data_IF_032490169133
#
_entry.id   IF_032490169133
#
_cell.length_a   1.000
_cell.length_b   1.000
_cell.length_c   1.000
_cell.angle_alpha   90.00
_cell.angle_beta   90.00
_cell.angle_gamma   90.00
#
_symmetry.space_group_name_H-M   'P 1'
#
loop_
_entity.id
_entity.type
_entity.pdbx_description
1 polymer ?
#
# COMPACT_ATOMS: atom_id res chain seq x y z
N UNK A 1 33.35 -22.94 15.19
CA UNK A 1 32.61 -22.12 14.21
C UNK A 1 30.96 -22.37 14.46
N UNK A 2 30.66 -22.05 15.38
CA UNK A 2 29.26 -21.71 15.91
C UNK A 2 28.52 -21.47 14.32
N UNK A 3 27.68 -21.81 13.70
CA UNK A 3 26.73 -21.69 13.11
C UNK A 3 25.38 -21.21 13.41
N UNK A 4 25.12 -19.99 13.60
CA UNK A 4 23.97 -19.22 13.65
C UNK A 4 22.83 -19.76 13.12
N UNK A 5 22.02 -20.81 13.34
CA UNK A 5 20.74 -21.16 12.79
C UNK A 5 19.77 -19.89 12.72
N UNK A 6 19.65 -19.13 12.18
CA UNK A 6 18.39 -18.24 12.37
C UNK A 6 17.30 -18.49 11.43
N UNK A 7 16.14 -18.84 12.42
CA UNK A 7 14.73 -19.33 12.13
C UNK A 7 14.46 -19.04 11.23
N UNK A 8 14.01 -19.37 9.84
CA UNK A 8 13.39 -18.80 8.87
C UNK A 8 11.98 -18.66 8.83
N UNK A 9 11.81 -17.08 9.36
CA UNK A 9 9.98 -16.92 9.53
C UNK A 9 9.78 -17.42 8.23
N UNK A 10 8.51 -18.62 8.30
CA UNK A 10 7.80 -19.43 8.18
C UNK A 10 6.04 -18.35 7.59
N UNK A 11 6.98 -17.57 6.90
CA UNK A 11 5.78 -16.71 6.36
C UNK A 11 4.74 -17.75 5.68
N UNK A 12 3.30 -17.97 6.08
CA UNK A 12 2.23 -18.37 5.50
C UNK A 12 1.74 -17.47 4.68
N UNK A 13 1.51 -17.51 3.44
CA UNK A 13 0.92 -16.53 2.64
C UNK A 13 -0.57 -16.02 2.98
N UNK A 14 -1.13 -15.21 2.43
CA UNK A 14 -2.42 -14.85 2.54
C UNK A 14 -3.14 -15.71 2.54
N UNK A 15 -3.82 -16.72 3.91
CA UNK A 15 -4.96 -17.23 4.45
C UNK A 15 -6.08 -17.29 3.45
N UNK A 16 -6.70 -16.10 3.09
CA UNK A 16 -7.57 -15.54 2.02
C UNK A 16 -7.45 -14.56 1.16
N UNK A 17 -7.49 -14.35 0.15
CA UNK A 17 -6.97 -13.51 -0.63
C UNK A 17 -8.24 -12.40 -0.64
N UNK A 18 -8.08 -10.96 -1.02
CA UNK A 18 -9.56 -10.67 -1.03
C UNK A 18 -9.95 -10.70 -2.72
N UNK A 19 -11.27 -10.63 -2.58
CA UNK A 19 -11.93 -11.23 -3.88
C UNK A 19 -11.59 -9.96 -4.44
N UNK A 20 -11.05 -10.47 -6.30
CA UNK A 20 -10.77 -8.97 -6.87
C UNK A 20 -11.71 -7.98 -7.02
N UNK A 21 -13.39 -8.59 -6.93
CA UNK A 21 -14.37 -7.53 -7.49
C UNK A 21 -14.65 -6.91 -6.35
N UNK A 22 -14.31 -7.12 -4.80
CA UNK A 22 -14.69 -6.57 -3.82
C UNK A 22 -13.83 -5.35 -3.54
N UNK A 23 -12.27 -5.91 -3.89
CA UNK A 23 -11.33 -5.27 -3.74
C UNK A 23 -11.07 -3.82 -4.96
N UNK A 24 -11.75 -3.93 -6.07
CA UNK A 24 -11.94 -3.04 -7.23
C UNK A 24 -13.23 -2.03 -6.59
N UNK A 25 -14.57 -2.75 -6.43
CA UNK A 25 -15.41 -2.31 -5.63
C UNK A 25 -15.13 -0.93 -4.35
N UNK A 26 -14.27 -1.62 -3.78
CA UNK A 26 -13.94 -0.39 -2.41
C UNK A 26 -12.57 0.66 -3.14
N UNK A 27 -11.85 0.01 -3.78
CA UNK A 27 -10.96 0.84 -4.40
C UNK A 27 -11.50 2.31 -5.57
N UNK A 28 -12.38 1.65 -6.20
CA UNK A 28 -13.47 2.68 -6.98
C UNK A 28 -13.98 3.46 -5.91
N UNK A 29 -14.93 3.13 -5.03
CA UNK A 29 -15.60 3.96 -4.02
C UNK A 29 -14.29 5.14 -3.77
N UNK A 30 -13.17 4.65 -3.03
CA UNK A 30 -12.47 5.49 -2.66
C UNK A 30 -11.81 6.46 -3.51
N UNK A 31 -11.71 6.27 -5.05
CA UNK A 31 -11.66 7.00 -5.75
C UNK A 31 -12.72 8.21 -5.85
N UNK A 32 -14.12 7.80 -6.12
CA UNK A 32 -14.76 9.21 -6.33
C UNK A 32 -16.16 9.05 -5.40
N UNK A 33 -15.65 9.15 -4.40
CA UNK A 33 -16.98 9.04 -3.02
C UNK A 33 -16.29 10.20 -2.17
N UNK A 34 -16.64 11.79 -3.05
CA UNK A 34 -16.59 12.56 -1.84
C UNK A 34 -16.50 13.19 -0.71
N UNK A 35 -17.57 12.40 -0.46
CA UNK A 35 -18.00 12.23 1.12
C UNK A 35 -17.23 11.93 1.92
N UNK A 36 -16.38 11.05 1.58
CA UNK A 36 -15.35 10.45 2.45
C UNK A 36 -14.22 11.45 2.89
N UNK A 37 -13.36 11.59 3.80
CA UNK A 37 -12.34 12.16 3.95
C UNK A 37 -11.28 11.79 3.37
N UNK A 38 -10.39 12.93 2.25
CA UNK A 38 -8.89 12.95 1.37
C UNK A 38 -8.37 11.73 1.94
N UNK A 39 -7.75 11.96 3.37
CA UNK A 39 -6.81 11.44 3.80
C UNK A 39 -6.50 9.96 4.10
N UNK A 40 -8.31 9.94 4.35
CA UNK A 40 -8.45 8.45 4.60
C UNK A 40 -8.67 7.43 3.27
N UNK A 41 -9.58 8.41 2.22
CA UNK A 41 -8.85 7.81 0.80
C UNK A 41 -7.84 7.57 0.62
N UNK A 42 -6.61 8.45 0.32
CA UNK A 42 -5.40 8.47 -0.03
C UNK A 42 -4.78 6.83 0.94
N UNK A 43 -5.14 6.94 2.27
CA UNK A 43 -4.62 6.02 2.43
C UNK A 43 -5.05 4.60 2.70
N UNK A 44 -6.16 4.44 2.19
CA UNK A 44 -6.78 3.07 1.47
C UNK A 44 -6.51 2.52 0.74
N UNK A 45 -6.02 3.42 -0.65
CA UNK A 45 -5.67 3.80 -2.46
C UNK A 45 -4.06 3.04 -2.03
N UNK A 46 -3.83 4.17 -1.19
CA UNK A 46 -1.79 2.84 -0.97
C UNK A 46 -1.93 1.61 -0.55
N UNK A 47 -2.77 1.46 0.36
CA UNK A 47 -2.84 0.04 0.96
C UNK A 47 -3.58 -0.77 -0.17
N UNK A 48 -4.45 -0.44 -0.84
CA UNK A 48 -4.99 -1.56 -1.65
C UNK A 48 -4.20 -1.94 -2.99
N UNK A 49 -3.44 -0.41 -3.59
CA UNK A 49 -3.35 -0.79 -4.96
C UNK A 49 -1.21 -0.86 -4.64
N UNK A 50 -1.02 0.29 -4.08
CA UNK A 50 0.44 0.01 -3.54
C UNK A 50 0.90 -0.97 -2.57
N UNK A 51 0.13 -1.66 -1.86
CA UNK A 51 0.38 -2.61 -0.84
C UNK A 51 1.30 -2.11 0.18
N UNK A 52 0.78 -0.65 0.55
CA UNK A 52 1.54 -0.11 1.40
C UNK A 52 0.52 -0.13 2.74
N UNK A 53 1.59 -1.06 4.32
CA UNK A 53 0.51 -1.30 5.39
C UNK A 53 0.56 0.44 6.41
N UNK A 54 0.09 0.68 7.36
CA UNK A 54 -0.17 1.45 8.12
C UNK A 54 0.75 1.56 8.82
N UNK A 55 1.49 0.80 8.96
CA UNK A 55 3.40 1.82 9.80
C UNK A 55 4.03 2.20 8.48
N UNK A 56 3.70 1.82 7.29
CA UNK A 56 4.82 2.76 6.46
C UNK A 56 3.71 3.73 5.96
N UNK A 57 2.59 3.35 5.52
CA UNK A 57 1.52 5.49 5.64
C UNK A 57 1.60 5.91 6.31
N UNK A 58 1.64 5.73 7.91
CA UNK A 58 2.16 7.08 8.82
C UNK A 58 3.12 7.90 8.72
N UNK A 59 4.02 7.18 8.06
CA UNK A 59 5.57 7.95 8.69
C UNK A 59 5.81 8.13 6.84
N UNK A 60 4.96 8.61 6.36
CA UNK A 60 4.48 9.25 4.99
C UNK A 60 4.77 11.34 5.38
N UNK A 61 5.30 11.77 4.88
CA UNK A 61 5.86 13.03 4.33
C UNK A 61 5.28 13.65 3.32
N UNK A 62 5.18 15.21 3.67
CA UNK A 62 5.00 16.10 2.78
C UNK A 62 5.76 16.19 1.30
N UNK A 63 7.17 15.68 1.72
CA UNK A 63 8.65 15.63 0.95
C UNK A 63 8.57 14.46 0.01
N UNK A 64 7.90 13.31 0.51
CA UNK A 64 7.53 12.03 0.31
C UNK A 64 6.71 12.19 -1.22
N UNK A 65 6.04 13.82 -1.64
CA UNK A 65 5.16 14.12 -2.35
C UNK A 65 5.97 14.61 -3.03
N UNK A 66 6.24 14.21 -4.77
CA UNK A 66 6.87 15.51 -5.43
C UNK A 66 5.57 16.15 -6.81
N UNK A 67 5.04 17.02 -6.69
CA UNK A 67 4.01 17.82 -7.33
C UNK A 67 4.92 18.46 -7.95
N UNK A 68 4.87 17.61 -9.47
CA UNK A 68 5.46 18.51 -10.80
C UNK A 68 3.83 19.25 -11.43
N UNK A 69 4.45 19.62 -12.58
CA UNK A 69 3.21 21.14 -13.47
C UNK A 69 2.60 19.44 -13.83
N UNK A 70 2.66 18.25 -14.37
CA UNK A 70 1.72 17.78 -15.43
C UNK A 70 1.87 16.30 -14.38
N UNK A 71 2.69 15.85 -13.85
CA UNK A 71 2.96 14.83 -12.87
C UNK A 71 2.88 14.72 -11.09
N UNK A 72 2.50 13.77 -10.86
CA UNK A 72 2.37 13.42 -9.23
C UNK A 72 3.47 12.11 -9.01
N UNK A 73 4.23 12.38 -8.34
CA UNK A 73 4.95 11.23 -8.07
C UNK A 73 5.28 11.35 -6.35
N UNK A 74 5.30 9.93 -5.94
CA UNK A 74 5.16 9.31 -4.63
C UNK A 74 6.71 8.63 -4.41
N UNK A 75 7.07 8.95 -3.08
CA UNK A 75 7.96 7.96 -2.77
C UNK A 75 7.95 6.89 -1.61
N UNK A 76 7.25 5.89 -1.94
CA UNK A 76 6.98 4.68 -1.09
C UNK A 76 8.75 3.94 -0.77
N UNK A 77 9.36 4.16 -1.42
CA UNK A 77 10.83 3.83 -1.11
C UNK A 77 11.69 4.22 -2.17
N UNK A 78 13.21 3.51 -2.43
CA UNK A 78 14.08 4.00 -3.22
C UNK A 78 13.82 4.79 -4.54
N UNK A 79 12.68 4.70 -4.82
CA UNK A 79 12.35 4.76 -6.29
C UNK A 79 10.83 5.55 -6.46
N UNK A 80 10.77 6.72 -6.94
CA UNK A 80 9.36 7.38 -6.57
C UNK A 80 8.52 6.40 -8.07
N UNK A 81 6.98 6.56 -7.28
CA UNK A 81 6.21 5.88 -8.05
C UNK A 81 5.08 6.92 -8.76
N UNK A 82 4.94 7.30 -10.38
CA UNK A 82 4.47 7.95 -10.84
C UNK A 82 2.71 7.66 -10.79
N UNK A 83 1.92 8.63 -9.82
CA UNK A 83 0.62 8.35 -9.40
C UNK A 83 -0.29 8.98 -10.66
N UNK A 84 -1.15 7.91 -11.18
CA UNK A 84 -2.29 8.06 -12.18
C UNK A 84 -3.24 9.08 -11.32
N UNK A 85 -3.83 9.72 -12.35
CA UNK A 85 -5.31 10.24 -12.14
C UNK A 85 -6.19 9.02 -11.97
N UNK A 86 -7.17 9.46 -10.55
CA UNK A 86 -7.49 10.28 -9.76
C UNK A 86 -6.69 10.06 -8.48
N UNK A 87 -5.84 9.80 -8.78
CA UNK A 87 -4.92 8.93 -7.28
C UNK A 87 -3.73 10.65 -7.43
N UNK A 88 -3.45 11.04 -8.31
CA UNK A 88 -2.38 11.93 -7.88
C UNK A 88 -3.30 13.48 -7.82
N UNK A 89 -4.55 13.55 -7.81
CA UNK A 89 -5.27 14.94 -7.25
C UNK A 89 -5.52 14.59 -6.45
N UNK A 90 -5.59 13.32 -5.61
CA UNK A 90 -6.66 13.47 -4.46
C UNK A 90 -5.02 13.36 -3.59
N UNK A 91 -3.51 13.11 -4.11
CA UNK A 91 -2.50 13.33 -3.07
C UNK A 91 -1.96 14.50 -3.46
N UNK A 92 -2.44 15.48 -4.54
CA UNK A 92 -2.05 16.84 -4.20
C UNK A 92 -3.24 17.45 -3.08
N UNK A 93 -4.41 17.06 -2.93
CA UNK A 93 -5.23 17.79 -2.10
C UNK A 93 -4.85 17.39 -0.79
N UNK A 94 -4.26 15.96 -0.47
CA UNK A 94 -3.80 16.25 0.79
C UNK A 94 -2.68 16.54 1.32
N UNK A 95 -2.18 16.66 0.44
CA UNK A 95 -0.76 17.34 0.14
C UNK A 95 -0.67 19.29 0.63
N UNK A 96 -2.08 19.45 0.27
CA UNK A 96 -1.86 20.76 0.58
C UNK A 96 -2.69 21.09 1.54
N UNK A 97 -3.94 20.12 1.81
CA UNK A 97 -4.80 20.48 2.95
C UNK A 97 -4.63 19.98 4.30
N UNK A 98 -3.22 19.87 4.80
CA UNK A 98 -2.73 18.88 5.53
C UNK A 98 -3.41 19.86 7.04
N UNK A 99 -4.38 19.87 7.51
CA UNK A 99 -5.34 20.54 8.61
C UNK A 99 -5.09 19.34 9.91
N UNK A 100 -2.96 19.43 10.04
CA UNK A 100 -3.12 18.95 11.40
C UNK A 100 -3.76 19.67 12.89
N UNK A 101 -4.35 19.38 13.93
CA UNK A 101 -4.69 20.06 14.69
C UNK A 101 -3.62 21.32 15.28
N UNK A 102 -3.90 22.94 14.57
CA UNK A 102 -3.00 24.10 14.59
C UNK A 102 -3.25 24.11 16.04
N UNK A 103 -2.78 23.60 16.69
CA UNK A 103 -2.77 24.84 18.30
C UNK A 103 -2.56 26.27 18.06
N UNK A 104 -3.37 26.83 18.10
CA UNK A 104 -3.08 28.60 18.38
C UNK A 104 -1.62 28.67 18.44
N UNK A 105 -0.86 29.80 17.54
CA UNK A 105 0.92 29.71 17.97
C UNK A 105 1.74 28.88 17.64
N UNK A 106 0.77 27.58 16.44
CA UNK A 106 1.87 26.82 15.82
C UNK A 106 2.60 27.34 13.87
N UNK A 107 3.45 28.08 13.96
CA UNK A 107 3.84 28.85 12.69
C UNK A 107 4.36 27.95 11.42
N UNK A 108 4.65 26.44 11.73
CA UNK A 108 4.90 25.97 11.21
C UNK A 108 3.48 24.56 10.75
N UNK A 109 3.74 24.29 9.94
CA UNK A 109 2.48 23.25 8.94
C UNK A 109 3.28 21.81 9.66
N UNK A 110 2.72 20.64 9.85
CA UNK A 110 2.84 19.46 9.88
C UNK A 110 3.75 18.88 8.84
N UNK A 111 4.92 18.64 8.79
CA UNK A 111 5.66 17.83 7.95
C UNK A 111 4.67 16.95 7.42
N UNK A 112 4.33 16.12 8.82
CA UNK A 112 3.73 14.49 8.25
C UNK A 112 2.61 14.92 6.94
N UNK A 113 2.20 14.08 6.12
CA UNK A 113 1.09 13.19 5.26
C UNK A 113 -0.37 13.41 5.59
N UNK A 114 0.08 12.85 6.60
CA UNK A 114 -1.40 12.08 7.14
C UNK A 114 -1.15 12.56 9.12
N UNK A 115 -1.18 13.52 9.14
CA UNK A 115 -0.54 14.25 10.60
C UNK A 115 -1.77 13.69 11.52
N UNK A 116 -1.69 13.65 12.88
CA UNK A 116 -2.70 13.30 13.94
C UNK A 116 -3.11 13.74 15.01
N UNK A 117 -3.89 13.85 15.63
CA UNK A 117 -4.92 14.21 16.75
C UNK A 117 -3.50 15.32 17.56
N UNK A 118 -1.75 15.01 17.78
CA UNK A 118 -1.32 15.81 18.35
C UNK A 118 -0.52 16.76 17.38
N UNK A 119 -0.22 18.25 17.76
CA UNK A 119 0.71 18.55 17.42
C UNK A 119 2.37 18.49 16.82
N UNK A 120 2.58 18.26 15.49
CA UNK A 120 4.02 17.43 15.12
C UNK A 120 3.93 16.17 15.25
N UNK A 121 2.64 15.43 15.28
CA UNK A 121 2.74 13.99 15.25
C UNK A 121 2.11 13.54 14.57
N UNK A 122 2.48 12.26 13.63
CA UNK A 122 1.86 11.57 12.56
C UNK A 122 0.29 11.08 13.21
N UNK A 123 -0.58 10.69 12.45
CA UNK A 123 -1.75 10.04 12.97
C UNK A 123 -1.08 8.73 13.84
N UNK A 124 -1.54 7.86 14.68
CA UNK A 124 -0.81 6.90 15.10
C UNK A 124 -1.39 5.58 14.15
N UNK A 125 -0.34 4.41 14.30
CA UNK A 125 -0.67 3.51 13.53
C UNK A 125 -2.24 2.76 13.88
N UNK A 126 -2.52 2.58 14.81
CA UNK A 126 -3.38 2.56 15.62
C UNK A 126 -5.19 3.02 15.09
N UNK A 127 -4.73 4.64 15.35
CA UNK A 127 -6.35 5.31 14.71
C UNK A 127 -6.11 5.29 13.12
N UNK A 128 -5.45 5.04 12.57
CA UNK A 128 -5.08 4.74 11.07
C UNK A 128 -5.35 3.48 10.40
N UNK A 129 -5.34 2.21 11.49
CA UNK A 129 -5.74 0.79 11.31
C UNK A 129 -7.30 0.86 11.32
N UNK A 130 -8.01 1.72 12.60
CA UNK A 130 -9.38 2.05 13.02
C UNK A 130 -10.31 2.41 11.46
N UNK A 131 -9.41 3.31 11.24
CA UNK A 131 -10.13 4.35 9.81
C UNK A 131 -10.21 3.57 8.79
N UNK A 132 -9.07 2.88 8.17
CA UNK A 132 -9.13 1.96 7.15
C UNK A 132 -10.20 0.64 7.43
N UNK A 133 -10.66 -0.27 8.48
CA UNK A 133 -11.42 -0.93 8.92
C UNK A 133 -12.83 -0.31 8.91
N UNK A 134 -13.41 0.69 9.28
CA UNK A 134 -14.47 1.69 9.32
C UNK A 134 -14.73 2.12 7.70
N UNK A 135 -13.67 2.27 6.86
CA UNK A 135 -14.21 2.28 5.01
C UNK A 135 -14.07 0.80 4.69
N UNK A 136 -14.15 -0.79 5.64
CA UNK A 136 -14.50 -1.94 5.16
C UNK A 136 -12.93 -2.61 4.96
N UNK A 137 -11.77 -2.33 5.29
CA UNK A 137 -11.12 -2.60 4.71
C UNK A 137 -10.15 -3.30 5.80
N UNK A 138 -9.52 -4.43 5.49
CA UNK A 138 -8.82 -5.56 6.35
C UNK A 138 -7.34 -5.60 5.91
N UNK A 139 -6.42 -4.59 7.30
CA UNK A 139 -5.35 -4.19 6.37
C UNK A 139 -4.31 -4.89 5.95
N UNK A 140 -4.03 -6.12 6.77
CA UNK A 140 -2.95 -7.40 6.39
C UNK A 140 -3.76 -8.00 5.19
N UNK A 141 -4.81 -8.45 4.82
CA UNK A 141 -5.40 -9.30 4.24
C UNK A 141 -5.41 -8.48 2.61
N UNK A 142 -5.60 -6.87 2.98
CA UNK A 142 -5.58 -5.66 1.74
C UNK A 142 -4.34 -6.36 1.08
N UNK A 143 -3.06 -5.66 1.70
CA UNK A 143 -1.57 -5.70 1.58
C UNK A 143 -1.00 -6.84 0.96
N UNK A 144 -1.62 -8.28 1.49
CA UNK A 144 -1.03 -9.20 1.30
C UNK A 144 -1.81 -9.70 -0.14
N UNK A 145 -2.99 -9.28 -0.45
CA UNK A 145 -3.23 -9.21 -2.04
C UNK A 145 -2.84 -8.23 -3.03
N UNK A 146 -2.33 -7.19 -2.57
CA UNK A 146 -1.91 -6.16 -3.39
C UNK A 146 -0.48 -6.54 -3.82
N UNK A 147 0.35 -7.37 -2.33
CA UNK A 147 1.79 -7.66 -2.76
C UNK A 147 1.64 -8.65 -3.69
N UNK A 148 0.88 -9.66 -3.50
CA UNK A 148 0.78 -10.96 -4.60
C UNK A 148 0.72 -10.53 -6.10
N UNK A 149 -0.49 -9.49 -6.28
CA UNK A 149 -0.69 -9.02 -7.63
C UNK A 149 -0.06 -8.16 -8.22
N UNK A 150 1.13 -7.62 -7.38
CA UNK A 150 2.10 -6.54 -7.75
C UNK A 150 3.40 -7.75 -7.97
N UNK A 151 3.49 -8.40 -7.41
CA UNK A 151 4.63 -10.05 -7.61
C UNK A 151 4.36 -10.89 -8.93
N UNK A 152 3.12 -10.87 -9.48
CA UNK A 152 3.03 -11.57 -10.55
C UNK A 152 3.21 -10.63 -11.78
N UNK A 153 3.44 -9.20 -11.61
CA UNK A 153 3.52 -8.72 -12.80
C UNK A 153 4.48 -7.61 -12.66
N UNK A 154 5.60 -7.32 -11.67
CA UNK A 154 6.68 -7.05 -11.43
C UNK A 154 7.88 -7.31 -10.83
N UNK A 155 9.07 -7.61 -11.42
CA UNK A 155 10.26 -8.30 -10.69
C UNK A 155 10.67 -7.56 -9.15
N UNK A 156 10.88 -8.45 -8.73
CA UNK A 156 11.23 -8.87 -7.02
C UNK A 156 11.99 -7.61 -6.87
N UNK A 157 13.25 -7.44 -7.54
CA UNK A 157 13.96 -6.19 -7.72
C UNK A 157 13.56 -4.43 -8.23
N UNK A 158 12.43 -4.83 -8.79
CA UNK A 158 11.77 -3.32 -8.95
C UNK A 158 10.72 -2.74 -7.83
N UNK A 159 9.99 -4.27 -7.45
CA UNK A 159 9.19 -4.32 -6.11
C UNK A 159 9.71 -4.06 -5.11
N UNK A 160 10.73 -4.49 -4.67
CA UNK A 160 11.61 -4.06 -3.30
C UNK A 160 12.10 -2.35 -3.43
N UNK A 161 12.39 -2.12 -4.41
CA UNK A 161 13.18 -0.59 -4.64
C UNK A 161 12.15 0.45 -4.85
N UNK A 162 10.57 -0.16 -5.37
CA UNK A 162 9.52 0.99 -5.42
C UNK A 162 8.85 1.35 -4.46
N UNK A 163 8.23 -0.08 -3.56
CA UNK A 163 7.60 0.36 -2.48
C UNK A 163 8.22 0.04 -0.94
N UNK A 164 9.76 -0.04 -1.03
CA UNK A 164 10.64 0.17 -0.01
C UNK A 164 10.31 -1.12 1.34
N UNK A 165 10.02 -2.45 0.82
CA UNK A 165 10.22 -3.46 0.92
C UNK A 165 11.91 -4.53 1.13
N UNK A 166 12.20 -5.28 1.86
CA UNK A 166 13.31 -5.88 1.46
C UNK A 166 13.20 -6.69 0.66
N UNK A 167 14.03 -6.81 0.06
CA UNK A 167 14.56 -8.04 -1.43
C UNK A 167 13.65 -9.16 -1.04
N UNK A 168 14.24 -9.86 0.06
CA UNK A 168 14.13 -11.11 0.25
C UNK A 168 12.58 -11.29 0.36
N UNK A 169 12.25 -10.49 0.90
CA UNK A 169 10.70 -10.41 0.90
C UNK A 169 9.73 -10.00 -0.41
N UNK A 170 10.44 -9.79 -1.29
CA UNK A 170 9.70 -9.46 -2.63
C UNK A 170 10.29 -10.77 -3.50
N UNK A 171 11.32 -11.25 -3.30
CA UNK A 171 11.22 -12.65 -4.27
C UNK A 171 10.54 -13.57 -3.37
N UNK A 172 10.73 -13.42 -2.11
CA UNK A 172 9.13 -14.50 -1.54
C UNK A 172 7.71 -14.39 -1.80
N UNK A 173 7.51 -13.23 -2.37
CA UNK A 173 6.18 -12.55 -2.22
C UNK A 173 6.35 -13.33 -4.19
N UNK A 174 6.98 -12.62 -5.23
CA UNK A 174 6.80 -13.60 -6.20
C UNK A 174 7.32 -15.05 -6.79
N UNK A 175 7.89 -16.08 -5.66
CA UNK A 175 7.50 -16.82 -5.28
C UNK A 175 6.77 -17.78 -5.62
N UNK A 176 6.26 -16.71 -4.89
CA UNK A 176 4.47 -17.36 -3.95
C UNK A 176 3.67 -17.18 -4.93
N UNK A 177 3.55 -16.35 -6.43
CA UNK A 177 2.71 -15.91 -7.32
C UNK A 177 3.17 -17.08 -8.60
N UNK A 178 4.21 -17.06 -8.48
CA UNK A 178 4.74 -18.02 -9.71
C UNK A 178 4.27 -19.66 -9.31
N UNK A 179 4.00 -19.84 -8.21
CA UNK A 179 3.65 -21.41 -8.00
C UNK A 179 2.66 -21.24 -8.13
N UNK A 180 2.14 -20.23 -7.84
CA UNK A 180 0.35 -20.06 -8.21
C UNK A 180 -0.61 -20.58 -9.83
N UNK A 181 0.50 -19.96 -10.53
CA UNK A 181 0.63 -19.98 -12.18
C UNK A 181 1.06 -21.38 -12.04
N UNK A 182 2.28 -22.33 -11.90
CA UNK A 182 2.18 -23.06 -12.43
C UNK A 182 1.07 -24.17 -11.62
N UNK A 183 0.64 -24.14 -10.70
CA UNK A 183 -0.77 -25.02 -10.64
C UNK A 183 -1.70 -25.07 -10.77
N UNK A 184 -1.98 -23.37 -11.63
CA UNK A 184 -3.41 -23.34 -12.60
C UNK A 184 -2.59 -23.69 -14.18
N UNK A 185 -1.69 -23.62 -14.54
CA UNK A 185 -1.22 -24.60 -15.92
C UNK A 185 -1.06 -25.80 -15.42
N UNK A 186 -0.74 -26.58 -14.68
CA UNK A 186 -0.88 -27.77 -14.39
C UNK A 186 -2.55 -28.52 -14.78
N UNK A 187 -3.30 -27.68 -14.13
CA UNK A 187 -5.01 -27.76 -13.76
C UNK A 187 -5.53 -27.76 -15.40
N UNK A 188 -5.22 -26.65 -15.86
CA UNK A 188 -5.22 -26.17 -17.28
C UNK A 188 -4.76 -27.73 -18.33
N UNK A 189 -3.66 -27.85 -18.24
CA UNK A 189 -3.45 -29.02 -19.28
C UNK A 189 -4.23 -30.68 -19.06
N UNK A 190 -4.89 -30.47 -17.41
CA UNK A 190 -4.86 -31.73 -17.14
C UNK A 190 -6.23 -31.93 -17.64
N UNK A 191 -7.30 -30.79 -17.69
CA UNK A 191 -8.20 -30.12 -18.28
C UNK A 191 -8.52 -30.50 -19.71
N UNK A 192 -7.41 -30.43 -20.56
CA UNK A 192 -7.28 -30.38 -22.29
C UNK A 192 -6.91 -31.90 -22.74
N UNK A 193 -6.54 -32.86 -21.91
CA UNK A 193 -5.92 -34.23 -21.87
C UNK A 193 -6.67 -34.70 -21.18
N UNK A 194 -8.01 -34.95 -20.83
CA UNK A 194 -8.89 -35.90 -20.75
C UNK A 194 -10.21 -35.69 -21.81
N UNK A 195 -10.46 -36.69 -22.60
CA UNK A 195 -10.56 -37.59 -24.22
C UNK A 195 -12.00 -36.79 -23.70
#
# INVERSE_FOLDING_TARGET
LTTVHVPAVRWNGPTQPLDDEHRWNVARRLLHDDTLKPEDRLAGLLLLLYAQGPSAIHRLTVDDVEVGAEEVRLHLGHAPVQLPEPIAQLARTVAANRKGHATIGALTPSPWLFPGGQPGRPISTTQLTQRLKQLGIRPNQARSTALFQLATEIPAAILARTLGIHTDVAVAWQRLSAGDWANYAAEVSRRTTSP
#
